data_IF_887545923589
#
_entry.id   IF_887545923589
#
_cell.length_a   1.000
_cell.length_b   1.000
_cell.length_c   1.000
_cell.angle_alpha   90.00
_cell.angle_beta   90.00
_cell.angle_gamma   90.00
#
_symmetry.space_group_name_H-M   'P 1'
#
loop_
_entity.id
_entity.type
_entity.pdbx_description
1 polymer ?
#
# COMPACT_ATOMS: atom_id res chain seq x y z
N UNK A 1 20.12 6.43 -9.14
CA UNK A 1 18.70 6.24 -8.08
C UNK A 1 17.80 7.33 -8.61
N UNK A 2 17.85 8.74 -8.86
CA UNK A 2 17.01 9.54 -8.83
C UNK A 2 15.86 8.84 -10.05
N UNK A 3 15.78 8.64 -11.10
CA UNK A 3 14.75 7.96 -12.27
C UNK A 3 13.94 6.85 -11.24
N UNK A 4 14.89 5.82 -10.95
CA UNK A 4 14.61 4.30 -9.87
C UNK A 4 13.15 5.34 -8.93
N UNK A 5 13.73 6.43 -8.06
CA UNK A 5 12.66 7.06 -7.14
C UNK A 5 11.20 7.88 -7.77
N UNK A 6 11.68 8.58 -8.86
CA UNK A 6 10.82 8.94 -10.23
C UNK A 6 9.50 7.96 -10.12
N UNK A 7 10.16 7.01 -10.93
CA UNK A 7 9.12 6.00 -10.89
C UNK A 7 8.48 5.25 -10.03
N UNK A 8 9.30 4.87 -8.80
CA UNK A 8 9.05 4.09 -7.09
C UNK A 8 7.95 5.12 -6.79
N UNK A 9 7.87 6.35 -6.63
CA UNK A 9 6.89 7.60 -6.12
C UNK A 9 5.87 7.37 -6.65
N UNK A 10 5.59 7.53 -8.18
CA UNK A 10 4.43 7.27 -8.99
C UNK A 10 3.93 6.09 -8.65
N UNK A 11 4.39 5.48 -8.45
CA UNK A 11 3.19 4.22 -8.47
C UNK A 11 2.96 3.85 -7.10
N UNK A 12 3.52 4.49 -5.99
CA UNK A 12 3.26 3.85 -5.08
C UNK A 12 2.46 5.06 -4.30
N UNK A 13 1.63 6.17 -5.02
CA UNK A 13 0.91 7.15 -4.21
C UNK A 13 -0.56 6.45 -5.29
N UNK A 14 -0.27 5.65 -6.59
CA UNK A 14 -1.47 4.59 -6.71
C UNK A 14 -1.52 3.60 -5.85
N UNK A 15 -0.75 2.87 -5.22
CA UNK A 15 -0.58 1.58 -4.74
C UNK A 15 -1.10 2.32 -3.17
N UNK A 16 -1.06 3.64 -2.50
CA UNK A 16 -1.61 3.87 -1.50
C UNK A 16 -3.37 4.64 -1.39
N UNK A 17 -3.63 4.96 -2.43
CA UNK A 17 -5.09 4.98 -2.79
C UNK A 17 -5.93 3.34 -3.23
N UNK A 18 -5.61 2.49 -3.51
CA UNK A 18 -5.25 0.91 -3.73
C UNK A 18 -5.35 0.39 -2.08
N UNK A 19 -4.25 0.66 -1.67
CA UNK A 19 -4.20 0.17 0.00
C UNK A 19 -5.84 0.56 0.80
N UNK A 20 -6.15 1.86 0.75
CA UNK A 20 -7.11 1.83 1.53
C UNK A 20 -8.64 1.70 0.58
N UNK A 21 -8.53 1.79 -0.86
CA UNK A 21 -9.72 0.83 -1.92
C UNK A 21 -10.04 -0.70 -0.80
N UNK A 22 -8.67 -1.37 -0.98
CA UNK A 22 -8.72 -3.04 -0.12
C UNK A 22 -9.05 -2.87 1.33
N UNK A 23 -8.54 -2.04 1.98
CA UNK A 23 -9.26 -1.87 3.63
C UNK A 23 -10.37 -1.55 3.67
N UNK A 24 -11.18 -1.39 2.74
CA UNK A 24 -12.68 -0.80 2.56
C UNK A 24 -13.34 -2.15 2.31
N UNK A 25 -12.68 -3.10 1.39
CA UNK A 25 -13.45 -3.84 1.23
C UNK A 25 -13.35 -4.74 1.91
N UNK A 26 -12.33 -5.21 2.77
CA UNK A 26 -11.36 -5.82 4.31
C UNK A 26 -12.66 -5.03 4.70
N UNK A 27 -12.86 -4.36 5.34
CA UNK A 27 -13.63 -2.96 6.73
C UNK A 27 -15.23 -4.21 6.17
N UNK A 28 -15.63 -4.02 4.74
CA UNK A 28 -17.66 -4.58 4.67
C UNK A 28 -17.39 -5.89 4.99
N UNK A 29 -16.04 -6.90 4.19
CA UNK A 29 -16.12 -8.13 4.11
C UNK A 29 -16.40 -9.03 5.49
N UNK A 30 -15.28 -7.64 6.73
CA UNK A 30 -15.68 -8.20 7.83
C UNK A 30 -16.09 -7.63 8.91
N UNK A 31 -17.66 -7.07 8.17
CA UNK A 31 -18.63 -6.20 9.18
C UNK A 31 -17.79 -5.63 10.09
N UNK A 32 -17.15 -5.00 10.15
CA UNK A 32 -16.38 -3.51 10.61
C UNK A 32 -17.47 -2.32 11.09
N UNK A 33 -16.67 -1.48 12.23
CA UNK A 33 -17.57 -0.15 12.39
C UNK A 33 -16.81 0.50 11.89
N UNK A 34 -17.97 2.20 12.17
CA UNK A 34 -17.49 3.07 11.20
C UNK A 34 -16.94 4.39 11.79
N UNK A 35 -16.58 3.87 13.22
CA UNK A 35 -16.80 4.65 14.64
C UNK A 35 -14.87 5.20 14.25
N UNK A 36 -13.87 4.10 13.85
CA UNK A 36 -12.87 4.49 13.80
C UNK A 36 -11.69 5.76 12.72
N UNK A 37 -13.37 6.50 12.02
CA UNK A 37 -13.01 6.74 10.40
C UNK A 37 -13.28 8.14 10.92
N UNK A 38 -14.44 8.42 11.62
CA UNK A 38 -15.12 9.68 12.33
C UNK A 38 -13.77 11.01 12.25
N UNK A 39 -14.21 11.76 11.68
CA UNK A 39 -13.41 12.62 11.38
C UNK A 39 -13.07 13.85 12.32
N UNK A 40 -13.90 13.59 13.74
CA UNK A 40 -13.42 14.47 14.85
C UNK A 40 -12.32 13.94 15.57
N UNK A 41 -12.31 12.75 15.34
CA UNK A 41 -11.17 11.80 16.16
C UNK A 41 -9.49 11.91 15.44
N UNK A 42 -9.96 12.27 13.69
CA UNK A 42 -8.86 12.47 13.11
C UNK A 42 -8.38 14.60 13.22
N UNK A 43 -9.31 14.63 13.02
CA UNK A 43 -8.80 17.03 13.11
C UNK A 43 -8.26 16.90 14.53
N UNK A 44 -8.66 15.70 15.77
CA UNK A 44 -7.97 16.29 17.20
C UNK A 44 -6.19 15.46 17.07
N UNK A 45 -6.19 14.49 15.94
CA UNK A 45 -4.47 14.27 15.38
C UNK A 45 -4.06 14.44 14.01
N UNK A 46 -4.20 15.71 13.71
CA UNK A 46 -4.24 16.55 12.25
C UNK A 46 -3.08 16.11 11.64
N UNK A 47 -2.85 15.05 11.27
CA UNK A 47 -1.93 14.64 10.91
C UNK A 47 -2.27 14.63 8.91
N UNK A 48 -1.79 14.92 8.01
CA UNK A 48 -2.26 15.13 7.15
C UNK A 48 -2.98 14.39 6.50
N UNK A 49 -2.26 12.91 5.77
CA UNK A 49 -2.28 12.00 5.69
C UNK A 49 -3.37 10.63 6.46
N UNK A 50 -3.23 11.41 7.48
CA UNK A 50 -4.58 10.46 8.46
C UNK A 50 -6.06 10.37 8.24
N UNK A 51 -6.05 12.46 8.21
CA UNK A 51 -7.41 12.81 7.59
C UNK A 51 -7.50 12.77 6.19
N UNK A 52 -7.13 12.69 5.28
CA UNK A 52 -7.28 12.04 4.33
C UNK A 52 -7.58 10.25 3.77
N UNK A 53 -6.80 9.72 4.58
CA UNK A 53 -6.84 8.33 4.51
C UNK A 53 -8.85 8.02 5.41
N UNK A 54 -8.95 8.51 6.31
CA UNK A 54 -9.97 8.33 7.18
C UNK A 54 -11.19 8.94 6.35
N UNK A 55 -11.50 10.14 5.06
CA UNK A 55 -12.05 10.70 4.74
C UNK A 55 -12.47 9.88 2.97
N UNK A 56 -11.14 9.18 2.45
CA UNK A 56 -11.24 8.33 2.00
C UNK A 56 -12.05 7.02 2.03
N UNK A 57 -12.19 6.47 3.48
CA UNK A 57 -12.34 5.24 3.81
C UNK A 57 -13.90 5.63 4.07
N UNK A 58 -14.86 6.22 4.62
CA UNK A 58 -15.86 7.10 4.52
C UNK A 58 -16.55 6.95 3.49
N UNK A 59 -16.06 7.87 2.34
CA UNK A 59 -16.60 7.89 0.89
C UNK A 59 -16.44 6.38 0.16
N UNK A 60 -15.11 5.47 0.34
CA UNK A 60 -15.66 3.90 -0.24
C UNK A 60 -16.73 3.43 0.37
N UNK A 61 -16.86 3.88 1.75
CA UNK A 61 -18.19 2.80 2.40
C UNK A 61 -19.30 3.35 2.59
N UNK A 62 -19.63 4.45 1.93
CA UNK A 62 -20.88 5.29 1.84
C UNK A 62 -21.88 4.65 1.23
N UNK A 63 -23.19 4.39 1.95
CA UNK A 63 -24.24 3.98 1.70
C UNK A 63 -24.31 2.27 1.78
N UNK A 64 -23.48 1.52 3.09
CA UNK A 64 -23.45 0.27 2.66
C UNK A 64 -24.46 0.04 3.70
N UNK A 65 -25.21 -0.75 3.27
CA UNK A 65 -25.86 -1.81 4.24
C UNK A 65 -25.97 -2.78 5.23
N UNK A 66 -24.25 -3.42 4.46
CA UNK A 66 -23.46 -4.27 5.78
C UNK A 66 -22.89 -2.88 6.84
N UNK A 67 -22.28 -1.95 6.67
CA UNK A 67 -21.95 -1.59 7.83
C UNK A 67 -22.80 -0.76 8.77
N UNK A 68 -23.97 -0.27 7.69
CA UNK A 68 -25.27 -0.48 8.95
C UNK A 68 -25.78 -1.33 9.57
N UNK A 69 -25.69 -2.58 9.26
CA UNK A 69 -26.61 -3.20 10.07
C UNK A 69 -25.41 -3.49 11.22
N UNK A 70 -24.03 -4.02 10.74
CA UNK A 70 -23.24 -4.30 11.71
C UNK A 70 -22.38 -3.24 12.64
N UNK A 71 -22.93 -1.89 12.69
CA UNK A 71 -22.69 -0.94 13.02
C UNK A 71 -22.82 -1.06 14.68
N UNK A 72 -23.61 -1.78 15.89
CA UNK A 72 -24.10 -1.60 16.89
C UNK A 72 -23.40 -3.58 17.44
N UNK A 73 -22.77 -3.95 16.38
CA UNK A 73 -22.26 -5.34 16.94
C UNK A 73 -21.39 -5.14 17.45
N UNK A 74 -20.34 -4.50 17.46
CA UNK A 74 -19.17 -4.61 18.56
C UNK A 74 -18.52 -2.86 19.02
N UNK A 75 -17.70 -2.59 19.71
CA UNK A 75 -17.63 -1.12 20.37
C UNK A 75 -16.03 -0.90 19.47
N UNK A 76 -15.65 -1.70 19.38
CA UNK A 76 -14.05 -1.88 18.40
C UNK A 76 -13.46 -2.94 17.75
N UNK A 77 -13.22 -2.13 15.88
CA UNK A 77 -12.54 -3.16 15.57
C UNK A 77 -10.95 -3.18 16.39
N UNK A 78 -10.60 -4.89 15.68
CA UNK A 78 -8.99 -4.68 15.73
C UNK A 78 -7.72 -3.59 14.91
N UNK A 79 -6.97 -3.37 15.36
CA UNK A 79 -6.09 -2.54 14.59
C UNK A 79 -5.87 -2.82 13.27
N UNK A 80 -5.62 -3.47 12.60
CA UNK A 80 -5.40 -4.19 11.16
C UNK A 80 -6.68 -3.27 9.68
N UNK A 81 -8.12 -3.14 10.43
CA UNK A 81 -9.38 -2.33 10.29
C UNK A 81 -9.24 -0.98 10.87
N UNK A 82 -9.17 -0.84 12.08
CA UNK A 82 -9.24 0.67 13.29
C UNK A 82 -7.76 1.81 12.50
N UNK A 83 -6.44 1.02 12.57
CA UNK A 83 -5.75 1.80 12.55
C UNK A 83 -5.27 1.87 11.62
N UNK A 84 -6.01 1.63 10.33
CA UNK A 84 -5.80 1.97 8.84
C UNK A 84 -5.34 3.44 8.27
N UNK A 85 -6.28 4.19 8.99
CA UNK A 85 -5.96 5.60 8.45
C UNK A 85 -4.56 6.28 9.48
N UNK A 86 -4.48 5.96 10.44
CA UNK A 86 -2.89 6.03 11.05
C UNK A 86 -2.07 5.92 10.41
N UNK A 87 -2.05 4.19 9.71
CA UNK A 87 -0.73 3.83 9.00
C UNK A 87 -0.70 4.02 7.64
N UNK A 88 -1.91 4.31 7.17
CA UNK A 88 -1.56 4.73 5.74
C UNK A 88 -1.60 5.65 5.23
N UNK A 89 -2.17 6.77 6.56
CA UNK A 89 -1.78 8.35 6.67
C UNK A 89 -0.39 8.63 6.82
N UNK A 90 0.46 8.09 7.77
CA UNK A 90 2.19 7.98 7.71
C UNK A 90 2.56 7.71 6.50
N UNK A 91 2.38 6.48 5.61
CA UNK A 91 2.64 5.74 4.42
C UNK A 91 2.76 7.23 3.66
N UNK A 92 1.33 8.06 3.26
CA UNK A 92 0.83 8.96 2.52
C UNK A 92 1.69 10.42 3.07
N UNK A 93 2.20 10.42 4.27
CA UNK A 93 3.23 12.04 4.66
C UNK A 93 4.76 11.80 4.64
N UNK A 94 4.80 10.08 4.66
CA UNK A 94 6.38 9.75 4.31
C UNK A 94 6.18 10.32 2.92
N UNK A 95 5.75 9.70 1.98
CA UNK A 95 5.52 9.39 0.17
C UNK A 95 5.69 11.22 0.35
N UNK A 96 4.98 12.18 0.60
CA UNK A 96 4.87 13.47 0.44
C UNK A 96 6.45 14.21 0.84
N UNK A 97 7.30 13.39 1.71
CA UNK A 97 8.41 13.57 1.80
C UNK A 97 9.02 13.53 0.60
N UNK A 98 9.09 12.27 0.45
CA UNK A 98 9.88 11.49 -0.87
C UNK A 98 9.97 12.44 -2.04
N UNK A 99 8.58 12.28 -2.17
CA UNK A 99 8.48 13.46 -3.44
C UNK A 99 9.04 14.50 -3.70
N UNK A 100 8.59 15.57 -2.60
CA UNK A 100 9.60 16.92 -2.81
C UNK A 100 11.30 16.33 -2.70
N UNK A 101 11.73 15.58 -1.97
CA UNK A 101 13.39 15.50 -2.51
C UNK A 101 13.97 15.16 -3.75
N UNK A 102 12.84 14.11 -4.22
CA UNK A 102 13.00 13.55 -5.75
C UNK A 102 13.10 14.83 -6.97
N UNK A 103 11.32 16.20 -6.58
CA UNK A 103 11.08 17.04 -7.10
C UNK A 103 12.53 18.28 -7.28
N UNK A 104 13.19 18.25 -5.83
CA UNK A 104 14.27 19.33 -5.69
C UNK A 104 15.94 18.17 -6.49
N UNK A 105 15.79 16.89 -6.45
CA UNK A 105 17.15 16.43 -7.47
C UNK A 105 16.74 16.53 -8.36
N UNK A 106 15.40 16.24 -9.22
CA UNK A 106 14.93 16.18 -10.70
C UNK A 106 15.87 17.25 -11.19
N UNK A 107 15.87 18.65 -10.58
CA UNK A 107 15.89 19.69 -10.88
C UNK A 107 17.30 20.47 -10.81
N UNK A 108 18.01 19.78 -9.90
CA UNK A 108 19.34 20.15 -9.40
C UNK A 108 20.21 19.59 -10.29
N UNK A 109 21.75 20.22 -10.88
CA UNK A 109 22.90 20.03 -11.17
C UNK A 109 23.84 19.50 -10.33
N UNK A 110 23.77 17.95 -11.05
CA UNK A 110 24.43 17.15 -9.80
C UNK A 110 25.59 16.42 -10.35
N UNK A 111 25.92 16.90 -11.58
CA UNK A 111 27.66 16.83 -11.87
C UNK A 111 28.63 17.86 -10.99
N UNK A 112 29.52 17.15 -11.49
CA UNK A 112 30.94 18.34 -11.05
C UNK A 112 31.94 18.19 -11.75
N UNK A 113 32.87 19.38 -12.36
CA UNK A 113 32.61 20.72 -11.72
C UNK A 113 31.35 21.72 -12.20
N UNK A 114 31.21 22.28 -11.24
CA UNK A 114 30.46 23.32 -11.81
C UNK A 114 30.72 24.26 -12.59
N UNK A 115 30.45 24.73 -13.94
CA UNK A 115 31.12 25.72 -15.13
C UNK A 115 30.35 27.04 -13.95
N UNK A 116 30.49 28.71 -14.06
CA UNK A 116 30.00 29.42 -13.76
C UNK A 116 30.19 30.51 -14.79
N UNK A 117 29.94 30.50 -15.70
CA UNK A 117 30.20 31.23 -16.76
C UNK A 117 30.62 32.55 -17.11
N UNK A 118 29.18 33.35 -16.43
CA UNK A 118 29.76 34.85 -15.99
C UNK A 118 30.58 35.53 -14.98
N UNK A 119 31.12 34.51 -14.40
CA UNK A 119 32.48 34.31 -13.32
C UNK A 119 33.55 34.37 -14.32
N UNK A 120 33.57 33.45 -15.02
CA UNK A 120 34.65 32.37 -15.84
C UNK A 120 35.20 31.61 -15.42
N UNK A 121 34.47 31.14 -14.17
CA UNK A 121 35.52 30.10 -12.93
C UNK A 121 34.90 28.69 -13.09
N UNK A 122 35.64 28.12 -13.06
CA UNK A 122 35.10 26.38 -12.76
C UNK A 122 35.38 26.23 -11.24
N UNK A 123 34.09 25.77 -10.25
CA UNK A 123 34.30 25.00 -9.19
C UNK A 123 33.86 23.37 -8.94
N UNK A 124 35.03 22.94 -8.59
CA UNK A 124 34.79 21.75 -7.75
C UNK A 124 34.08 21.79 -6.45
N UNK A 125 32.93 20.86 -6.47
CA UNK A 125 32.12 20.34 -5.42
C UNK A 125 31.83 19.25 -5.33
N UNK A 126 30.62 19.03 -4.93
CA UNK A 126 30.20 17.90 -4.22
C UNK A 126 28.59 17.15 -4.66
N UNK A 127 28.28 17.89 -5.10
CA UNK A 127 26.46 17.82 -5.60
C UNK A 127 25.91 16.41 -6.14
N UNK A 128 27.06 16.16 -6.43
CA UNK A 128 27.16 14.21 -7.17
C UNK A 128 26.54 13.00 -5.86
N UNK A 129 26.80 13.51 -4.68
CA UNK A 129 26.51 13.26 -3.13
C UNK A 129 25.33 12.62 -3.15
N UNK A 130 24.71 11.58 -3.65
CA UNK A 130 23.57 11.88 -3.73
C UNK A 130 22.63 11.20 -1.92
N UNK A 131 23.11 11.62 -1.14
CA UNK A 131 22.69 11.45 0.50
C UNK A 131 21.52 11.79 0.47
N UNK A 132 20.47 12.79 0.13
CA UNK A 132 18.76 12.89 0.14
C UNK A 132 18.36 11.92 -0.56
N UNK A 133 18.89 11.33 -1.55
CA UNK A 133 18.02 10.03 -2.26
C UNK A 133 17.88 9.23 -1.40
N UNK A 134 19.49 8.74 -0.95
CA UNK A 134 19.63 7.78 0.09
C UNK A 134 18.48 7.87 1.16
N UNK A 135 19.10 8.12 2.03
CA UNK A 135 17.54 8.75 3.23
C UNK A 135 16.13 8.72 2.56
N UNK A 136 16.00 9.64 1.30
CA UNK A 136 14.57 9.51 1.43
C UNK A 136 13.92 7.93 0.77
N UNK A 137 14.86 6.97 -0.67
CA UNK A 137 14.38 6.27 -0.72
C UNK A 137 14.79 4.98 0.25
N UNK A 138 14.98 5.45 1.43
CA UNK A 138 14.60 3.78 2.41
C UNK A 138 14.21 4.60 3.06
N UNK A 139 13.55 5.82 3.95
CA UNK A 139 12.22 6.30 4.29
C UNK A 139 10.91 5.47 3.80
N UNK A 140 11.46 5.83 2.13
CA UNK A 140 10.19 5.32 1.19
C UNK A 140 9.77 3.77 1.42
N UNK A 141 11.13 2.81 1.79
CA UNK A 141 11.07 1.53 1.88
C UNK A 141 10.51 1.32 2.90
N UNK A 142 10.66 1.89 3.73
CA UNK A 142 9.84 1.51 5.50
C UNK A 142 8.43 1.86 5.10
N UNK A 143 7.94 2.90 4.83
CA UNK A 143 6.41 3.49 4.75
C UNK A 143 5.87 2.52 4.02
N UNK A 144 6.31 1.79 2.45
CA UNK A 144 5.87 1.06 1.82
C UNK A 144 5.58 -0.28 2.18
N UNK A 145 6.40 -0.94 3.09
CA UNK A 145 6.75 -2.09 3.59
C UNK A 145 5.23 -1.93 5.00
N UNK A 146 5.07 -1.09 5.30
CA UNK A 146 4.32 -0.87 6.53
C UNK A 146 2.39 -1.06 5.71
N UNK A 147 2.30 -0.59 4.40
CA UNK A 147 0.99 -0.80 3.65
C UNK A 147 1.09 -2.39 3.56
N UNK A 148 1.86 -3.01 3.52
CA UNK A 148 1.46 -4.98 2.76
C UNK A 148 1.54 -5.65 4.22
N UNK A 149 2.21 -4.97 5.40
CA UNK A 149 2.23 -5.54 6.59
C UNK A 149 0.69 -5.74 7.38
N UNK A 150 -0.02 -4.29 7.03
CA UNK A 150 -1.37 -4.00 7.51
C UNK A 150 -2.01 -4.84 6.82
N UNK A 151 -2.12 -4.67 5.47
CA UNK A 151 -2.75 -5.15 4.48
C UNK A 151 -3.04 -6.94 4.90
N UNK A 152 -1.74 -7.36 4.94
CA UNK A 152 -1.58 -9.22 5.13
C UNK A 152 -2.44 -9.56 6.51
N UNK A 153 -2.36 -8.53 7.28
CA UNK A 153 -2.73 -8.53 8.84
C UNK A 153 -4.32 -8.50 8.48
N UNK A 154 -4.70 -7.91 7.64
CA UNK A 154 -6.01 -8.17 7.13
C UNK A 154 -6.54 -9.17 6.72
N UNK A 155 -5.97 -9.79 5.87
CA UNK A 155 -6.29 -11.04 4.95
C UNK A 155 -5.99 -12.25 5.77
N UNK A 156 -4.77 -12.01 7.15
CA UNK A 156 -5.27 -12.89 8.23
C UNK A 156 -6.34 -13.25 8.67
N UNK A 157 -7.39 -12.06 8.82
CA UNK A 157 -8.41 -11.96 9.61
C UNK A 157 -9.27 -12.42 9.23
N UNK A 158 -9.48 -12.16 7.72
CA UNK A 158 -10.36 -12.81 6.50
C UNK A 158 -10.62 -14.36 6.25
N UNK A 159 -9.58 -15.30 6.40
CA UNK A 159 -9.07 -16.46 6.52
C UNK A 159 -9.40 -17.35 7.55
N UNK A 160 -9.41 -16.56 8.91
CA UNK A 160 -9.54 -16.99 9.88
C UNK A 160 -11.23 -16.98 10.20
N UNK A 161 -11.66 -18.33 10.19
CA UNK A 161 -13.27 -17.89 10.50
C UNK A 161 -13.63 -17.68 12.34
N UNK A 162 -12.98 -17.78 13.22
CA UNK A 162 -12.59 -17.55 14.46
C UNK A 162 -12.58 -16.10 14.65
N UNK A 163 -12.49 -15.00 13.68
CA UNK A 163 -12.19 -14.14 13.56
C UNK A 163 -12.59 -13.23 12.42
N UNK A 164 -13.21 -13.66 11.76
CA UNK A 164 -14.49 -13.16 10.34
C UNK A 164 -15.44 -13.19 10.58
N UNK A 165 -15.77 -14.42 11.10
CA UNK A 165 -17.46 -15.08 11.06
C UNK A 165 -17.66 -15.61 9.82
N UNK A 166 -16.87 -15.63 8.78
CA UNK A 166 -17.00 -16.46 7.24
C UNK A 166 -16.13 -17.54 7.00
N UNK A 167 -16.68 -18.65 6.72
CA UNK A 167 -16.04 -19.54 6.55
C UNK A 167 -14.97 -19.58 6.19
N UNK A 168 -13.92 -20.81 7.16
CA UNK A 168 -12.70 -20.95 7.04
C UNK A 168 -12.49 -20.58 5.67
N UNK A 169 -10.67 -20.34 5.72
CA UNK A 169 -10.10 -19.78 3.96
C UNK A 169 -11.00 -19.65 2.72
N UNK A 170 -11.92 -18.73 3.24
CA UNK A 170 -13.06 -18.07 2.46
C UNK A 170 -13.47 -19.12 1.35
N UNK A 171 -13.52 -20.78 1.62
CA UNK A 171 -14.51 -21.06 0.82
C UNK A 171 -15.50 -22.44 1.42
N UNK A 172 -16.34 -22.32 0.81
CA UNK A 172 -17.45 -23.55 0.76
C UNK A 172 -16.78 -25.18 1.37
N UNK A 173 -16.84 -25.97 1.80
CA UNK A 173 -16.38 -27.68 2.22
C UNK A 173 -15.45 -27.34 2.57
N UNK A 174 -14.91 -26.60 3.61
CA UNK A 174 -13.45 -26.56 4.10
C UNK A 174 -12.82 -27.97 4.69
N UNK A 175 -11.73 -28.14 4.40
CA UNK A 175 -11.14 -29.38 4.78
C UNK A 175 -11.10 -30.14 3.52
N UNK A 176 -12.33 -30.34 2.70
CA UNK A 176 -11.84 -30.96 1.13
C UNK A 176 -11.27 -29.61 0.60
N UNK A 177 -11.54 -27.99 0.62
CA UNK A 177 -11.26 -27.03 0.09
C UNK A 177 -10.27 -26.85 0.95
N UNK A 178 -8.91 -25.99 0.50
CA UNK A 178 -8.33 -25.09 1.18
C UNK A 178 -8.28 -23.76 0.85
N UNK A 179 -8.89 -23.18 0.14
CA UNK A 179 -9.33 -21.67 -0.12
C UNK A 179 -8.32 -20.62 0.11
N UNK A 180 -8.48 -19.77 0.41
CA UNK A 180 -7.18 -18.88 0.12
C UNK A 180 -6.01 -19.04 1.61
N UNK A 181 -5.81 -20.11 1.86
CA UNK A 181 -5.02 -20.41 2.88
C UNK A 181 -3.39 -20.17 2.12
N UNK A 182 -3.66 -20.81 1.12
CA UNK A 182 -1.72 -20.55 0.51
C UNK A 182 -1.51 -18.91 -0.61
N UNK A 183 -3.13 -18.51 -0.40
CA UNK A 183 -2.41 -17.21 -0.75
C UNK A 183 -1.78 -15.92 0.44
N UNK A 184 -2.81 -16.48 1.54
CA UNK A 184 -2.41 -15.77 2.53
C UNK A 184 -1.02 -15.99 3.18
N UNK A 185 -0.38 -17.15 3.38
CA UNK A 185 1.04 -17.54 3.63
C UNK A 185 1.73 -16.72 1.88
N UNK A 186 1.56 -16.70 0.92
CA UNK A 186 2.28 -15.63 0.26
C UNK A 186 2.13 -14.45 0.32
N UNK A 187 1.43 -13.72 0.86
CA UNK A 187 1.35 -12.75 1.60
C UNK A 187 2.38 -12.51 2.77
N UNK A 188 2.21 -13.78 3.80
CA UNK A 188 3.19 -13.79 4.70
C UNK A 188 4.43 -13.64 4.80
N UNK A 189 4.95 -14.28 3.48
CA UNK A 189 6.10 -14.83 2.98
C UNK A 189 6.96 -13.33 2.99
N UNK A 190 6.23 -12.38 1.66
CA UNK A 190 6.26 -11.10 1.04
C UNK A 190 6.66 -10.08 1.84
N UNK A 191 5.26 -10.38 3.00
CA UNK A 191 5.89 -9.09 4.10
C UNK A 191 6.99 -9.34 5.02
N UNK A 192 7.49 -10.22 5.25
CA UNK A 192 8.48 -10.77 6.11
C UNK A 192 10.04 -10.84 5.30
N UNK A 193 9.69 -10.71 4.08
CA UNK A 193 10.93 -10.33 3.29
C UNK A 193 11.07 -8.89 3.27
N UNK A 194 10.09 -8.16 3.10
CA UNK A 194 10.45 -6.52 3.26
C UNK A 194 10.51 -6.13 4.27
N UNK A 195 10.85 -6.72 5.67
CA UNK A 195 11.27 -6.52 7.06
C UNK A 195 13.08 -6.40 6.67
N UNK A 196 13.57 -7.35 6.29
CA UNK A 196 14.83 -7.26 5.78
C UNK A 196 15.30 -6.52 4.82
N UNK A 197 14.43 -6.32 3.57
CA UNK A 197 14.69 -5.36 2.88
C UNK A 197 14.76 -3.44 3.18
N UNK A 198 13.87 -3.31 4.64
CA UNK A 198 13.80 -2.31 5.54
C UNK A 198 15.09 -1.88 5.54
N UNK A 199 15.82 -2.41 6.32
CA UNK A 199 16.97 -2.26 6.81
C UNK A 199 17.52 -1.16 5.98
N UNK A 200 18.29 -0.21 6.38
CA UNK A 200 18.39 1.30 5.79
C UNK A 200 19.65 0.74 4.90
N UNK A 201 20.22 1.28 3.63
CA UNK A 201 21.43 1.55 3.84
C UNK A 201 22.61 2.97 3.35
N UNK A 202 21.50 3.70 3.44
CA UNK A 202 22.18 5.36 4.13
C UNK A 202 22.49 5.39 4.60
N UNK A 203 23.18 4.66 5.85
CA UNK A 203 24.21 4.83 6.99
C UNK A 203 24.86 4.00 6.61
N UNK A 204 25.44 3.02 5.36
CA UNK A 204 26.32 2.54 5.49
C UNK A 204 26.94 3.61 4.81
N UNK A 205 28.59 3.00 4.82
CA UNK A 205 29.98 3.89 3.89
C UNK A 205 31.10 2.88 3.99
N UNK A 206 31.63 2.38 2.41
CA UNK A 206 32.63 1.97 2.14
C UNK A 206 33.94 3.09 1.33
N UNK A 207 34.99 2.99 1.74
CA UNK A 207 35.44 4.20 1.20
C UNK A 207 36.73 3.73 -0.04
N UNK A 208 36.35 4.28 -1.52
CA UNK A 208 36.66 4.03 -2.28
C UNK A 208 38.16 5.10 -3.19
N UNK A 209 38.69 4.21 -4.20
CA UNK A 209 39.61 5.30 -4.76
C UNK A 209 40.59 5.94 -3.78
N UNK A 210 40.91 4.70 -2.77
CA UNK A 210 42.19 4.84 -2.30
C UNK A 210 41.72 6.13 -1.20
N UNK A 211 41.02 6.19 -0.92
CA UNK A 211 39.93 6.99 0.20
C UNK A 211 39.91 8.61 -0.55
N UNK A 212 40.06 8.26 -1.82
CA UNK A 212 39.80 10.04 -2.17
C UNK A 212 38.26 10.11 -2.69
N UNK A 213 37.63 8.86 -2.12
CA UNK A 213 35.59 8.83 -2.14
C UNK A 213 35.97 8.10 -0.79
N UNK A 214 35.92 8.70 0.02
CA UNK A 214 35.95 8.19 2.07
C UNK A 214 34.79 8.19 2.31
N UNK A 215 33.89 8.65 1.82
CA UNK A 215 32.59 8.51 1.99
C UNK A 215 31.36 8.75 0.99
N UNK A 216 30.40 7.36 0.93
CA UNK A 216 29.03 7.84 -0.19
C UNK A 216 28.40 7.45 0.73
N UNK A 217 27.20 7.65 -0.54
CA UNK A 217 25.55 7.42 0.27
C UNK A 217 25.08 6.38 0.16
N UNK A 218 25.15 5.24 -0.97
CA UNK A 218 24.42 4.00 -0.99
C UNK A 218 23.25 4.03 -1.56
N UNK A 219 23.01 5.47 -2.22
CA UNK A 219 21.24 5.39 -2.56
C UNK A 219 21.36 4.76 -3.52
N UNK A 220 21.90 4.07 -4.62
CA UNK A 220 21.29 3.15 -5.68
C UNK A 220 21.11 1.87 -5.46
N UNK A 221 21.60 1.67 -4.06
CA UNK A 221 20.71 0.66 -3.51
C UNK A 221 19.48 0.29 -2.43
N UNK A 222 19.38 1.52 -1.80
CA UNK A 222 18.43 2.00 -1.28
C UNK A 222 17.35 2.17 -2.54
N UNK A 223 17.22 2.39 -3.18
CA UNK A 223 16.28 2.55 -4.53
C UNK A 223 15.79 1.36 -4.95
N UNK A 224 17.18 0.31 -4.94
CA UNK A 224 16.74 -0.92 -5.35
C UNK A 224 15.83 -1.43 -4.73
N UNK A 225 16.16 -1.80 -3.52
CA UNK A 225 15.52 -2.34 -1.82
C UNK A 225 14.00 -1.80 -2.26
N UNK A 226 13.60 -0.57 -2.20
CA UNK A 226 12.69 0.50 -2.32
C UNK A 226 11.45 -0.35 -3.26
N UNK A 227 12.05 -0.25 -4.56
CA UNK A 227 11.20 -0.66 -5.71
C UNK A 227 10.82 -2.58 -5.65
N UNK A 228 12.27 -3.37 -4.90
CA UNK A 228 11.71 -4.42 -4.44
C UNK A 228 10.11 -5.00 -3.35
N UNK A 229 10.37 -3.48 -2.14
CA UNK A 229 9.50 -3.25 -1.74
C UNK A 229 8.03 -3.11 -2.39
N UNK A 230 8.30 -2.74 -2.60
CA UNK A 230 6.90 -1.58 -3.67
C UNK A 230 6.67 -2.97 -4.37
N UNK A 231 7.27 -4.02 -5.13
CA UNK A 231 6.46 -4.59 -6.23
C UNK A 231 6.36 -6.10 -5.20
N UNK A 232 6.68 -6.26 -3.97
CA UNK A 232 5.98 -7.26 -2.80
C UNK A 232 4.31 -6.32 -2.19
N UNK A 233 4.78 -5.26 -2.14
CA UNK A 233 3.05 -4.74 -1.51
C UNK A 233 2.59 -4.55 -2.59
N UNK A 234 2.54 -4.36 -3.62
CA UNK A 234 1.44 -4.97 -5.00
C UNK A 234 0.35 -6.22 -4.81
N UNK A 235 1.76 -7.42 -4.35
CA UNK A 235 1.17 -8.68 -4.73
C UNK A 235 -0.07 -8.99 -3.58
N UNK A 236 0.49 -8.23 -2.21
CA UNK A 236 0.20 -7.96 -0.94
C UNK A 236 -1.19 -7.65 -0.87
N UNK A 237 -1.38 -6.40 -1.84
CA UNK A 237 -2.46 -5.84 -1.42
C UNK A 237 -3.05 -6.29 -3.04
N UNK A 238 -3.04 -7.02 -4.01
CA UNK A 238 -3.72 -7.53 -5.07
C UNK A 238 -4.44 -8.92 -4.27
N UNK A 239 -3.40 -9.52 -3.41
CA UNK A 239 -4.14 -10.84 -2.98
C UNK A 239 -5.44 -10.20 -2.04
N UNK A 240 -5.13 -9.00 -0.63
CA UNK A 240 -5.87 -8.55 -0.03
C UNK A 240 -7.37 -8.13 -1.15
N UNK A 241 -7.53 -7.29 -2.07
CA UNK A 241 -8.42 -6.86 -3.18
C UNK A 241 -9.21 -8.43 -3.45
N UNK A 242 -8.35 -9.44 -3.31
CA UNK A 242 -9.18 -11.00 -3.90
C UNK A 242 -9.76 -11.37 -2.99
N UNK A 243 -8.66 -11.70 -1.98
CA UNK A 243 -9.86 -11.97 -0.43
C UNK A 243 -10.81 -11.19 0.10
N UNK A 244 -10.55 -10.48 -0.12
CA UNK A 244 -11.78 -9.07 0.73
C UNK A 244 -12.89 -9.30 -0.54
N UNK A 245 -12.76 -9.14 -1.73
CA UNK A 245 -14.07 -9.52 -2.86
C UNK A 245 -14.42 -11.22 -2.85
N UNK A 246 -13.73 -12.10 -1.99
CA UNK A 246 -14.68 -13.51 -1.83
C UNK A 246 -15.02 -13.38 -0.51
N UNK A 247 -14.61 -12.79 0.34
CA UNK A 247 -15.32 -12.28 1.68
C UNK A 247 -16.76 -11.39 1.68
N UNK A 248 -16.60 -10.60 0.73
CA UNK A 248 -17.95 -9.94 0.23
C UNK A 248 -19.02 -10.77 -0.26
N UNK A 249 -18.48 -11.44 -1.12
CA UNK A 249 -19.43 -12.47 -1.21
C UNK A 249 -19.97 -13.59 -0.28
N UNK A 250 -19.66 -13.24 0.35
CA UNK A 250 -20.80 -14.02 1.35
C UNK A 250 -21.49 -13.28 2.09
N UNK A 251 -21.98 -11.97 1.84
CA UNK A 251 -22.50 -10.93 2.53
C UNK A 251 -24.08 -10.62 1.29
N UNK A 252 -24.05 -11.32 0.16
CA UNK A 252 -24.74 -11.48 -0.90
C UNK A 252 -26.05 -10.41 -1.03
N UNK A 253 -26.57 -10.90 0.21
CA UNK A 253 -28.44 -10.12 0.80
C UNK A 253 -27.76 -8.27 1.08
N UNK A 254 -27.06 -8.03 1.17
CA UNK A 254 -26.59 -6.57 1.29
C UNK A 254 -25.77 -6.11 0.69
N UNK A 255 -25.93 -5.00 -0.04
CA UNK A 255 -25.71 -3.56 -0.59
C UNK A 255 -24.16 -2.86 -0.13
N UNK A 256 -23.01 -3.35 -0.22
CA UNK A 256 -21.94 -2.36 0.00
C UNK A 256 -22.25 -0.84 -0.17
N UNK A 257 -21.23 -0.20 0.14
CA UNK A 257 -20.50 1.27 0.07
C UNK A 257 -20.46 1.15 -1.78
N UNK A 258 -20.84 2.64 -2.09
CA UNK A 258 -20.64 2.82 -3.92
C UNK A 258 -18.96 2.29 -3.78
N UNK A 259 -17.97 2.79 -3.49
CA UNK A 259 -16.72 2.94 -3.92
C UNK A 259 -16.22 1.44 -3.77
N UNK A 260 -16.78 0.56 -2.73
CA UNK A 260 -16.37 -1.11 -2.27
C UNK A 260 -16.90 -1.78 -3.12
N UNK A 261 -18.32 -1.47 -4.03
CA UNK A 261 -18.86 -2.23 -4.77
C UNK A 261 -18.36 -2.07 -6.24
N UNK A 262 -17.56 -0.76 -6.51
CA UNK A 262 -16.91 -0.20 -7.89
C UNK A 262 -15.71 -1.09 -8.09
N UNK A 263 -14.89 -1.31 -6.40
CA UNK A 263 -14.06 -2.04 -6.68
C UNK A 263 -14.11 -3.88 -6.67
N UNK A 264 -15.31 -4.18 -6.04
CA UNK A 264 -15.64 -5.71 -6.08
C UNK A 264 -15.72 -5.93 -7.61
N UNK A 265 -16.46 -5.08 -7.99
CA UNK A 265 -17.12 -5.29 -9.57
C UNK A 265 -15.56 -5.01 -10.39
N UNK A 266 -14.97 -4.60 -10.07
CA UNK A 266 -13.63 -4.69 -10.86
C UNK A 266 -12.81 -5.38 -11.02
N UNK A 267 -12.68 -6.28 -9.73
CA UNK A 267 -12.05 -7.65 -9.74
C UNK A 267 -12.55 -8.69 -10.19
N UNK A 268 -13.86 -9.16 -9.89
CA UNK A 268 -15.51 -9.99 -10.24
C UNK A 268 -14.97 -9.99 -11.81
N UNK A 269 -14.91 -8.63 -12.64
CA UNK A 269 -14.88 -8.77 -14.03
C UNK A 269 -13.16 -9.84 -14.87
N UNK A 270 -12.03 -9.62 -13.68
CA UNK A 270 -11.36 -10.39 -13.93
C UNK A 270 -11.09 -11.91 -13.41
N UNK A 271 -12.20 -12.17 -12.40
CA UNK A 271 -11.85 -13.32 -11.24
C UNK A 271 -13.17 -14.01 -10.53
N UNK A 272 -14.17 -14.92 -11.10
CA UNK A 272 -14.91 -15.05 -10.44
C UNK A 272 -14.98 -15.45 -9.10
N UNK A 273 -16.18 -15.89 -8.45
CA UNK A 273 -16.36 -16.22 -6.94
C UNK A 273 -15.71 -17.71 -7.34
N UNK A 274 -14.72 -18.12 -5.94
CA UNK A 274 -14.30 -19.18 -5.79
C UNK A 274 -15.02 -20.15 -5.24
N UNK A 275 -15.82 -21.37 -5.56
CA UNK A 275 -16.68 -22.16 -4.67
C UNK A 275 -15.85 -23.39 -4.72
N UNK A 276 -14.71 -23.85 -5.06
CA UNK A 276 -14.29 -24.94 -5.05
C UNK A 276 -11.89 -24.53 -5.24
N UNK A 277 -11.35 -25.00 -4.57
CA UNK A 277 -10.34 -24.76 -4.88
C UNK A 277 -9.84 -24.47 -6.33
N UNK A 278 -8.86 -23.93 -6.38
CA UNK A 278 -8.41 -23.35 -8.05
C UNK A 278 -6.97 -22.94 -8.02
N UNK A 279 -6.50 -22.87 -9.00
CA UNK A 279 -5.14 -22.37 -8.93
C UNK A 279 -5.16 -21.32 -9.41
N UNK A 280 -4.54 -20.58 -8.15
CA UNK A 280 -4.55 -19.27 -7.86
C UNK A 280 -3.36 -18.13 -8.28
N UNK A 281 -2.41 -18.64 -8.47
CA UNK A 281 -1.40 -17.94 -8.83
C UNK A 281 -2.04 -17.15 -10.43
N UNK A 282 -2.33 -17.59 -11.58
CA UNK A 282 -3.03 -17.07 -12.70
C UNK A 282 -3.78 -15.77 -11.79
N UNK A 283 -4.92 -16.26 -11.15
CA UNK A 283 -6.07 -15.07 -10.46
C UNK A 283 -5.42 -14.39 -9.72
N UNK A 284 -4.36 -14.21 -9.20
CA UNK A 284 -3.69 -13.24 -8.49
C UNK A 284 -2.76 -12.32 -9.45
N UNK A 285 -2.26 -13.14 -10.34
CA UNK A 285 -1.60 -12.71 -11.43
C UNK A 285 -2.53 -11.46 -11.96
N UNK A 286 -3.63 -11.48 -12.62
CA UNK A 286 -4.91 -10.86 -12.89
C UNK A 286 -5.19 -9.63 -12.19
N UNK A 287 -5.12 -9.78 -10.98
CA UNK A 287 -5.59 -9.01 -9.97
C UNK A 287 -4.61 -7.77 -9.75
N UNK A 288 -3.15 -8.49 -9.75
CA UNK A 288 -1.88 -7.90 -9.48
C UNK A 288 -2.06 -6.67 -11.12
N UNK A 289 -2.00 -7.09 -12.10
CA UNK A 289 -2.11 -6.88 -13.09
C UNK A 289 -3.24 -5.39 -13.16
N UNK A 290 -4.39 -5.26 -12.51
CA UNK A 290 -5.13 -4.53 -11.76
C UNK A 290 -4.51 -3.03 -11.15
N UNK A 291 -4.06 -3.62 -9.74
CA UNK A 291 -3.27 -2.97 -9.50
C UNK A 291 -2.08 -1.95 -9.98
N UNK A 292 -1.47 -2.91 -10.97
CA UNK A 292 -0.58 -2.05 -11.32
C UNK A 292 -0.80 -1.16 -12.94
N UNK A 293 -1.34 -1.04 -13.07
CA UNK A 293 -1.88 -0.28 -14.01
C UNK A 293 -3.00 0.55 -13.57
N UNK A 294 -3.24 0.91 -11.86
CA UNK A 294 -3.62 1.42 -11.81
C UNK A 294 -5.56 1.47 -12.30
N UNK A 295 -6.39 0.19 -12.28
CA UNK A 295 -7.45 0.22 -12.52
C UNK A 295 -8.63 0.12 -11.45
N UNK A 296 -8.43 -0.81 -10.80
CA UNK A 296 -9.02 -0.30 -9.55
C UNK A 296 -9.74 1.10 -9.04
N UNK A 297 -8.14 1.77 -8.72
CA UNK A 297 -8.47 2.81 -8.59
C UNK A 297 -9.50 4.33 -9.57
N UNK A 298 -8.84 3.31 -10.75
CA UNK A 298 -9.72 4.04 -11.46
C UNK A 298 -11.38 3.86 -11.79
N UNK A 299 -11.58 2.82 -11.64
CA UNK A 299 -13.36 2.42 -11.43
C UNK A 299 -13.95 3.01 -10.33
N UNK A 300 -13.26 3.11 -9.05
CA UNK A 300 -13.57 3.17 -8.08
C UNK A 300 -13.77 5.20 -8.38
N UNK A 301 -12.65 5.74 -8.50
CA UNK A 301 -12.61 7.32 -8.95
C UNK A 301 -13.74 7.35 -9.27
N UNK A 302 -14.18 6.90 -11.03
CA UNK A 302 -15.08 6.55 -11.47
C UNK A 302 -16.96 7.06 -10.84
N UNK A 303 -17.10 5.92 -9.70
CA UNK A 303 -18.30 5.37 -9.23
C UNK A 303 -18.16 7.06 -8.23
N UNK A 304 -17.12 7.41 -7.43
CA UNK A 304 -17.36 8.10 -6.70
C UNK A 304 -16.42 9.42 -6.17
N UNK A 305 -16.19 9.79 -7.41
CA UNK A 305 -14.88 10.94 -7.44
C UNK A 305 -13.94 10.78 -7.09
N UNK A 306 -12.74 11.83 -7.54
CA UNK A 306 -11.40 11.19 -6.94
C UNK A 306 -11.26 10.86 -5.60
N UNK A 307 -10.28 10.49 -5.39
CA UNK A 307 -9.85 9.88 -3.85
C UNK A 307 -8.69 10.94 -3.35
N UNK A 308 -8.62 11.77 -1.98
CA UNK A 308 -7.18 12.47 -1.53
C UNK A 308 -5.88 11.38 -1.66
#
# INVERSE_FOLDING_TARGET
MGAMGVIAIMAAEDLAKTADIAAALSIEALHGVPYAFDERTHALRAHRGQGRVAQNIRRLIEGSEIIEKYRKGRVQDAYSLRCAPQVHGATRDALDYVRRTLEVEINSVTDNPLIFADAEVAISGGNFHGQPLALAMDFFGIAVAELANISERRQARLVDASLSGLPPFLVEDSGLNSGFMIAQYTSAALVSENKVLAHPSSVDSIPTSANQEDHVSMGAFAARKALAILDNARKVIAIELLTASQGLDFSRLLRPGAGTVAAHDCVRGVVPFLKHDEYLHPLIERVEALVCRGAVTRAVEEAIGPLN
#
